data_IF_807486858396
#
_entry.id   IF_807486858396
#
_cell.length_a   1.000
_cell.length_b   1.000
_cell.length_c   1.000
_cell.angle_alpha   90.00
_cell.angle_beta   90.00
_cell.angle_gamma   90.00
#
_symmetry.space_group_name_H-M   'P 1'
#
loop_
_entity.id
_entity.type
_entity.pdbx_description
1 polymer ?
#
# COMPACT_ATOMS: atom_id res chain seq x y z
N UNK A 1 30.23 -6.34 10.30
CA UNK A 1 28.81 -5.35 10.33
C UNK A 1 28.17 -4.90 11.46
N UNK A 2 28.24 -3.90 11.83
CA UNK A 2 28.04 -3.32 13.26
C UNK A 2 26.28 -3.51 13.36
N UNK A 3 26.24 -4.68 14.27
CA UNK A 3 24.54 -5.24 14.78
C UNK A 3 23.41 -4.17 14.83
N UNK A 4 23.84 -2.96 15.41
CA UNK A 4 22.71 -2.24 15.53
C UNK A 4 22.44 -1.57 14.74
N UNK A 5 23.47 -0.88 13.59
CA UNK A 5 23.31 -0.41 11.93
C UNK A 5 22.79 -1.33 10.88
N UNK A 6 22.93 -2.80 11.43
CA UNK A 6 22.11 -3.76 10.68
C UNK A 6 20.38 -4.05 11.57
N UNK A 7 20.16 -3.69 12.54
CA UNK A 7 18.84 -3.88 13.12
C UNK A 7 18.05 -2.42 12.37
N UNK A 8 18.70 -1.37 12.74
CA UNK A 8 18.48 -0.10 12.43
C UNK A 8 17.48 0.02 10.73
N UNK A 9 18.93 -0.53 9.66
CA UNK A 9 18.49 -1.00 8.85
C UNK A 9 16.98 -1.61 7.97
N UNK A 10 17.23 -2.92 9.08
CA UNK A 10 16.36 -3.93 8.65
C UNK A 10 14.38 -3.57 9.26
N UNK A 11 14.66 -2.86 10.92
CA UNK A 11 13.39 -2.02 10.95
C UNK A 11 13.03 -0.84 10.01
N UNK A 12 13.77 -0.40 9.31
CA UNK A 12 13.79 1.17 7.97
C UNK A 12 12.85 0.32 6.99
N UNK A 13 13.95 -0.85 7.01
CA UNK A 13 13.24 -1.62 5.41
C UNK A 13 11.74 -2.62 5.43
N UNK A 14 11.71 -2.69 6.33
CA UNK A 14 10.82 -3.75 6.64
C UNK A 14 8.93 -3.42 6.52
N UNK A 15 9.13 -1.93 6.91
CA UNK A 15 7.91 -1.36 7.28
C UNK A 15 6.86 -2.11 7.96
N UNK A 16 7.25 -3.03 9.14
CA UNK A 16 6.47 -3.72 9.51
C UNK A 16 7.12 -4.04 11.12
N UNK A 17 6.78 -4.69 12.28
CA UNK A 17 6.86 -5.12 13.45
C UNK A 17 7.99 -6.67 12.96
N UNK A 18 8.88 -6.07 13.61
CA UNK A 18 10.11 -7.41 13.70
C UNK A 18 10.56 -7.68 14.82
N UNK A 19 10.12 -9.39 15.51
CA UNK A 19 10.11 -9.89 16.76
C UNK A 19 12.02 -9.71 17.24
N UNK A 20 11.80 -10.37 18.64
CA UNK A 20 13.64 -10.38 19.07
C UNK A 20 13.93 -11.39 18.33
N UNK A 21 12.92 -12.75 18.19
CA UNK A 21 13.65 -13.98 17.50
C UNK A 21 14.24 -13.84 15.94
N UNK A 22 13.42 -12.83 15.74
CA UNK A 22 14.13 -12.15 13.84
C UNK A 22 15.09 -11.42 14.12
N UNK A 23 14.97 -10.62 14.91
CA UNK A 23 16.67 -9.82 15.05
C UNK A 23 17.67 -10.49 15.40
N UNK A 24 17.35 -11.79 16.26
CA UNK A 24 18.43 -12.66 16.13
C UNK A 24 18.95 -13.49 15.42
N UNK A 25 18.37 -13.84 14.65
CA UNK A 25 18.21 -14.97 13.55
C UNK A 25 19.15 -13.63 12.29
N UNK A 26 18.42 -12.71 11.93
CA UNK A 26 19.41 -11.36 11.37
C UNK A 26 20.51 -11.13 11.72
N UNK A 27 21.14 -10.88 13.06
CA UNK A 27 22.25 -10.35 13.62
C UNK A 27 23.56 -11.47 14.15
N UNK A 28 22.93 -12.88 13.87
CA UNK A 28 23.34 -13.83 14.73
C UNK A 28 23.54 -14.00 16.22
N UNK A 29 22.95 -12.94 16.65
CA UNK A 29 23.03 -13.00 18.32
C UNK A 29 22.35 -13.48 18.86
N UNK A 30 22.78 -14.65 19.98
CA UNK A 30 22.11 -15.50 20.59
C UNK A 30 21.61 -14.69 21.64
N UNK A 31 21.81 -13.94 22.28
CA UNK A 31 21.24 -13.45 23.76
C UNK A 31 20.44 -12.40 23.04
N UNK A 32 19.05 -12.50 23.71
CA UNK A 32 17.76 -11.72 23.69
C UNK A 32 18.09 -10.35 24.44
N UNK A 33 18.63 -10.34 25.50
CA UNK A 33 19.27 -9.49 26.20
C UNK A 33 20.41 -8.21 25.82
N UNK A 34 21.38 -8.80 24.32
CA UNK A 34 21.93 -7.69 24.03
C UNK A 34 21.25 -7.57 22.50
N UNK A 35 19.96 -7.92 22.12
CA UNK A 35 19.34 -6.88 21.06
C UNK A 35 18.80 -6.34 21.62
N UNK A 36 17.84 -6.58 23.07
CA UNK A 36 17.49 -5.42 23.55
C UNK A 36 17.82 -4.00 23.72
N UNK A 37 18.95 -4.06 24.34
CA UNK A 37 20.34 -2.96 24.84
C UNK A 37 20.38 -2.66 23.31
N UNK A 38 20.47 -3.04 22.27
CA UNK A 38 20.43 -2.50 20.94
C UNK A 38 19.39 -1.90 20.53
N UNK A 39 18.74 -2.12 20.72
CA UNK A 39 16.91 -1.61 20.31
C UNK A 39 16.94 -0.24 21.30
N UNK A 40 17.17 -0.19 22.82
CA UNK A 40 17.13 0.77 23.74
C UNK A 40 18.47 2.06 23.22
N UNK A 41 19.49 1.45 22.95
CA UNK A 41 20.24 2.79 21.96
C UNK A 41 19.37 3.03 21.24
N UNK A 42 18.76 2.16 20.47
CA UNK A 42 18.07 2.94 18.80
C UNK A 42 17.57 3.81 19.40
N UNK A 43 16.15 3.36 20.07
CA UNK A 43 15.11 4.35 21.40
C UNK A 43 15.58 5.81 20.95
N UNK A 44 17.21 5.83 22.05
CA UNK A 44 17.80 6.99 22.56
C UNK A 44 18.01 7.67 21.14
N UNK A 45 18.88 7.14 20.40
CA UNK A 45 19.46 7.75 18.99
C UNK A 45 18.38 8.56 18.36
N UNK A 46 17.07 8.00 18.63
CA UNK A 46 15.89 8.33 18.02
C UNK A 46 15.18 9.57 18.73
N UNK A 47 15.48 9.99 19.87
CA UNK A 47 14.33 10.82 21.00
C UNK A 47 14.26 11.92 20.11
N UNK A 48 15.61 12.58 19.74
CA UNK A 48 15.06 14.45 18.71
C UNK A 48 14.69 13.84 17.19
N UNK A 49 14.28 12.72 16.79
CA UNK A 49 14.11 12.60 15.53
C UNK A 49 12.98 12.58 15.16
N UNK A 50 12.06 12.71 13.59
CA UNK A 50 11.26 12.71 13.66
C UNK A 50 10.63 11.09 13.42
N UNK A 51 11.45 10.51 13.37
CA UNK A 51 11.08 9.12 13.61
C UNK A 51 11.27 8.27 14.78
N UNK A 52 10.47 7.19 15.35
CA UNK A 52 11.04 6.56 16.58
C UNK A 52 11.31 5.18 15.83
N UNK A 53 11.87 4.49 16.90
CA UNK A 53 11.96 2.95 17.36
C UNK A 53 10.46 2.49 18.46
N UNK A 54 9.21 2.20 17.94
CA UNK A 54 8.30 1.70 18.67
C UNK A 54 8.40 0.53 19.11
N UNK A 55 8.11 -0.42 20.48
CA UNK A 55 7.84 -1.22 21.02
C UNK A 55 6.79 -1.45 21.43
N UNK A 56 6.02 -3.57 20.67
CA UNK A 56 4.41 -3.26 20.87
C UNK A 56 4.60 -5.29 21.04
N UNK A 57 4.38 -5.40 22.35
CA UNK A 57 4.30 -6.65 22.97
C UNK A 57 5.72 -7.55 22.16
N UNK A 58 7.10 -7.06 22.73
CA UNK A 58 8.03 -7.64 22.46
C UNK A 58 8.93 -7.62 20.70
N UNK A 59 7.99 -6.95 19.59
CA UNK A 59 8.19 -6.39 18.52
C UNK A 59 8.29 -5.11 18.65
N UNK A 60 9.08 -4.75 17.40
CA UNK A 60 9.64 -3.47 16.99
C UNK A 60 9.91 -3.20 15.77
N UNK A 61 9.34 -1.83 15.19
CA UNK A 61 8.90 -0.84 14.04
C UNK A 61 9.66 -0.13 14.23
N UNK A 62 10.22 0.28 13.42
CA UNK A 62 10.63 1.90 12.97
C UNK A 62 9.05 2.61 12.44
N UNK A 63 8.62 3.97 13.44
CA UNK A 63 7.73 4.14 12.16
C UNK A 63 8.00 5.97 12.65
N UNK A 64 6.98 6.74 11.85
CA UNK A 64 7.15 8.42 11.90
C UNK A 64 6.32 8.50 13.34
N UNK A 65 6.77 9.68 14.20
CA UNK A 65 6.22 9.89 15.22
C UNK A 65 4.60 10.87 14.89
N UNK A 66 3.57 9.80 15.91
CA UNK A 66 2.31 10.44 16.29
C UNK A 66 2.22 11.79 15.21
N UNK A 67 2.76 12.82 16.09
CA UNK A 67 2.75 14.45 15.77
C UNK A 67 3.11 14.93 14.51
N UNK A 68 3.85 14.15 13.61
CA UNK A 68 4.29 14.21 12.17
C UNK A 68 3.15 13.37 11.37
N UNK A 69 2.50 12.58 11.68
CA UNK A 69 1.74 11.43 10.37
C UNK A 69 0.77 11.85 10.12
N UNK A 70 -0.12 12.40 10.62
CA UNK A 70 -0.92 13.39 9.98
C UNK A 70 -0.40 14.54 8.61
N UNK A 71 0.56 15.11 8.88
CA UNK A 71 1.49 16.18 8.14
C UNK A 71 1.95 15.28 6.81
N UNK A 72 2.40 14.04 7.03
CA UNK A 72 3.00 13.80 5.80
C UNK A 72 2.57 12.38 5.47
N UNK A 73 1.65 12.18 6.13
CA UNK A 73 0.29 10.87 5.67
C UNK A 73 0.86 10.84 4.07
N UNK A 74 0.51 11.51 3.30
CA UNK A 74 0.16 11.57 1.82
C UNK A 74 1.29 11.30 1.04
N UNK A 75 2.51 11.41 1.72
CA UNK A 75 3.79 10.71 0.88
C UNK A 75 4.04 9.11 1.66
N UNK A 76 3.12 8.97 1.81
CA UNK A 76 3.28 7.41 2.43
C UNK A 76 2.61 6.67 1.18
N UNK A 77 3.41 5.55 0.68
CA UNK A 77 2.73 4.56 -0.55
C UNK A 77 2.01 4.19 0.05
N UNK A 78 0.42 4.80 -1.10
CA UNK A 78 -0.73 4.00 -0.39
C UNK A 78 -1.29 2.76 -1.08
N UNK A 79 -0.41 1.72 -0.60
CA UNK A 79 -0.11 0.45 -0.94
C UNK A 79 -0.82 -0.76 -0.42
N UNK A 80 -1.29 -0.50 1.29
CA UNK A 80 -2.04 -1.27 1.38
C UNK A 80 -4.15 -1.40 0.88
N UNK A 81 -4.17 -1.75 -0.64
CA UNK A 81 -5.20 -1.60 -1.12
C UNK A 81 -5.94 -2.51 -0.04
N UNK A 82 -6.81 -2.48 0.71
CA UNK A 82 -7.68 -3.52 0.92
C UNK A 82 -8.30 -4.90 0.21
N UNK A 83 -8.13 -5.70 0.62
CA UNK A 83 -8.33 -6.62 0.13
C UNK A 83 -10.13 -7.05 -0.97
N UNK A 84 -10.78 -6.10 0.06
CA UNK A 84 -12.09 -6.12 -0.62
C UNK A 84 -12.02 -4.99 -1.94
N UNK A 85 -11.20 -3.69 -1.68
CA UNK A 85 -10.94 -2.92 -2.94
C UNK A 85 -9.96 -3.60 -4.01
N UNK A 86 -9.65 -4.53 -3.60
CA UNK A 86 -8.53 -5.26 -4.82
C UNK A 86 -9.89 -6.19 -5.66
N UNK A 87 -10.31 -6.73 -4.96
CA UNK A 87 -11.50 -7.93 -5.21
C UNK A 87 -11.94 -6.40 -6.31
N UNK A 88 -12.95 -5.38 -5.90
CA UNK A 88 -13.57 -4.33 -6.99
C UNK A 88 -12.34 -3.73 -7.77
N UNK A 89 -11.62 -3.67 -7.62
CA UNK A 89 -10.48 -3.35 -8.84
C UNK A 89 -10.15 -3.92 -9.64
N UNK A 90 -9.95 -5.14 -9.27
CA UNK A 90 -9.89 -6.57 -10.20
C UNK A 90 -10.32 -6.65 -11.34
N UNK A 91 -12.00 -6.34 -10.92
CA UNK A 91 -13.33 -6.31 -11.68
C UNK A 91 -13.35 -5.28 -12.10
N UNK A 92 -12.82 -4.03 -12.00
CA UNK A 92 -13.15 -2.35 -13.11
C UNK A 92 -11.85 -3.03 -13.61
N UNK A 93 -10.98 -3.43 -13.67
CA UNK A 93 -9.36 -3.84 -14.14
C UNK A 93 -10.24 -4.46 -15.51
N UNK A 94 -11.13 -5.13 -15.74
CA UNK A 94 -11.78 -6.49 -16.60
C UNK A 94 -12.67 -5.57 -17.78
N UNK A 95 -13.12 -4.50 -16.64
CA UNK A 95 -14.29 -3.77 -17.39
C UNK A 95 -14.23 -2.23 -17.44
N UNK A 96 -13.18 -1.88 -17.84
CA UNK A 96 -12.90 -0.21 -17.90
C UNK A 96 -13.92 0.18 -18.51
N UNK A 97 -14.08 1.47 -17.63
CA UNK A 97 -15.60 2.35 -18.07
C UNK A 97 -16.68 1.88 -17.47
N UNK A 98 -16.97 0.93 -17.31
CA UNK A 98 -18.11 0.35 -16.47
C UNK A 98 -18.85 1.44 -15.29
N UNK A 99 -20.22 0.89 -15.67
CA UNK A 99 -21.30 1.95 -14.64
C UNK A 99 -20.63 1.52 -12.93
N UNK A 100 -20.79 2.03 -11.92
CA UNK A 100 -20.57 1.91 -10.54
C UNK A 100 -21.77 1.24 -9.82
N UNK A 101 -22.95 1.62 -10.64
CA UNK A 101 -24.13 0.88 -10.41
C UNK A 101 -24.28 -0.84 -10.94
N UNK A 102 -23.45 -0.80 -12.05
CA UNK A 102 -23.21 -2.15 -12.57
C UNK A 102 -22.40 -3.11 -11.54
N UNK A 103 -20.81 -2.70 -11.19
CA UNK A 103 -20.14 -2.99 -9.93
C UNK A 103 -20.86 -3.38 -9.29
N UNK A 104 -22.09 -2.51 -8.42
CA UNK A 104 -22.76 -2.74 -6.92
C UNK A 104 -23.22 -3.99 -7.21
N UNK A 105 -24.14 -4.04 -8.54
CA UNK A 105 -25.14 -5.04 -8.59
C UNK A 105 -24.39 -6.35 -8.69
N UNK A 106 -23.15 -6.27 -9.35
CA UNK A 106 -22.47 -7.55 -9.01
C UNK A 106 -21.46 -8.01 -7.94
N UNK A 107 -20.73 -7.28 -7.26
CA UNK A 107 -20.12 -7.20 -6.18
C UNK A 107 -21.11 -6.99 -4.54
N UNK A 108 -22.12 -6.19 -5.13
CA UNK A 108 -22.60 -5.51 -3.46
C UNK A 108 -22.50 -4.05 -3.06
N UNK A 109 -22.90 -3.73 -1.74
CA UNK A 109 -22.52 -2.09 -1.70
C UNK A 109 -21.33 -1.52 -1.19
N UNK A 110 -20.30 -3.32 -0.77
CA UNK A 110 -18.84 -2.46 -0.19
C UNK A 110 -18.34 -2.03 -0.98
N UNK A 111 -18.71 -1.73 -2.50
CA UNK A 111 -18.35 -1.02 -3.66
C UNK A 111 -18.25 0.43 -3.14
N UNK A 112 -18.99 0.80 -2.68
CA UNK A 112 -19.20 2.15 -2.04
C UNK A 112 -18.14 3.04 -1.48
N UNK A 113 -18.15 1.85 -0.19
CA UNK A 113 -16.30 2.32 0.32
C UNK A 113 -15.06 1.76 -0.37
N UNK A 114 -15.10 0.36 -1.43
CA UNK A 114 -13.73 0.03 -2.25
C UNK A 114 -13.41 1.49 -3.06
N UNK A 115 -14.98 1.82 -3.90
CA UNK A 115 -14.50 3.33 -4.86
C UNK A 115 -13.98 4.35 -4.24
N UNK A 116 -14.46 4.57 -3.12
CA UNK A 116 -13.78 5.77 -2.35
C UNK A 116 -12.29 5.47 -2.32
N UNK A 117 -11.63 4.63 -1.78
CA UNK A 117 -10.50 4.28 -1.30
C UNK A 117 -9.51 4.04 -2.61
N UNK A 118 -10.33 3.33 -3.85
CA UNK A 118 -9.58 3.14 -4.64
C UNK A 118 -9.37 4.61 -5.47
N UNK A 119 -10.23 5.73 -5.67
CA UNK A 119 -10.40 6.89 -6.01
C UNK A 119 -9.18 7.68 -5.22
N UNK A 120 -9.00 7.56 -3.85
CA UNK A 120 -8.54 8.74 -2.94
C UNK A 120 -6.85 7.98 -2.96
N UNK A 121 -6.63 6.42 -3.36
CA UNK A 121 -5.44 6.13 -3.98
C UNK A 121 -4.86 6.34 -5.15
N UNK A 122 -5.74 6.55 -6.07
CA UNK A 122 -5.82 7.05 -7.40
C UNK A 122 -5.37 5.97 -8.24
N UNK A 123 -6.62 5.24 -7.97
CA UNK A 123 -5.79 3.52 -9.05
C UNK A 123 -7.23 3.51 -10.15
N UNK A 124 -8.00 3.96 -9.60
CA UNK A 124 -9.52 4.37 -10.18
C UNK A 124 -10.14 6.61 -10.10
N UNK A 125 -10.66 6.59 -11.42
CA UNK A 125 -10.88 7.66 -12.13
C UNK A 125 -12.44 7.80 -11.92
N UNK A 126 -13.28 8.17 -11.03
CA UNK A 126 -14.84 8.54 -11.03
C UNK A 126 -15.07 9.55 -12.16
N UNK A 127 -15.88 9.52 -13.10
CA UNK A 127 -16.87 10.19 -13.81
C UNK A 127 -17.94 10.28 -14.06
N UNK A 128 -19.11 11.47 -13.46
CA UNK A 128 -20.64 11.01 -13.50
C UNK A 128 -20.66 11.23 -14.78
N UNK A 129 -22.22 10.21 -14.99
CA UNK A 129 -22.55 10.18 -16.15
C UNK A 129 -24.12 9.66 -15.60
N UNK A 130 -25.08 10.70 -16.01
CA UNK A 130 -26.56 11.05 -15.83
C UNK A 130 -26.77 10.16 -14.31
N UNK A 131 -27.67 9.45 -13.65
CA UNK A 131 -27.95 9.84 -12.15
C UNK A 131 -26.59 9.21 -11.44
N UNK A 132 -25.77 8.43 -12.55
CA UNK A 132 -24.73 7.40 -11.60
C UNK A 132 -23.31 8.31 -11.98
N UNK A 133 -21.90 7.24 -12.04
CA UNK A 133 -20.64 7.68 -12.23
C UNK A 133 -20.37 6.39 -13.22
N UNK A 134 -19.06 6.23 -14.01
CA UNK A 134 -18.84 5.41 -14.30
C UNK A 134 -17.16 5.36 -13.85
N UNK A 135 -16.84 4.18 -14.10
CA UNK A 135 -15.34 3.73 -12.99
C UNK A 135 -14.47 3.64 -14.03
N UNK A 136 -12.77 4.51 -14.67
CA UNK A 136 -11.89 3.87 -15.06
C UNK A 136 -10.91 3.86 -14.27
N UNK A 137 -9.77 2.93 -14.88
CA UNK A 137 -8.41 2.83 -14.53
C UNK A 137 -7.54 4.07 -15.06
N UNK A 138 -6.33 4.30 -13.82
CA UNK A 138 -5.46 5.21 -14.24
C UNK A 138 -4.40 4.58 -14.33
N UNK A 139 -3.41 5.55 -15.06
CA UNK A 139 -1.94 5.10 -14.94
C UNK A 139 -1.22 4.72 -14.08
N UNK A 140 -1.69 4.96 -12.61
CA UNK A 140 -0.87 4.57 -11.83
C UNK A 140 -1.58 3.37 -11.49
N UNK A 141 -2.23 2.88 -11.99
CA UNK A 141 -2.83 1.07 -11.74
C UNK A 141 -1.64 0.24 -12.62
N UNK A 142 -1.36 0.83 -13.83
CA UNK A 142 -0.32 0.08 -14.77
C UNK A 142 0.65 -0.15 -14.06
N UNK A 143 1.92 1.11 -14.12
CA UNK A 143 2.69 1.31 -13.30
C UNK A 143 3.39 0.07 -11.83
N UNK A 144 1.85 0.13 -11.18
CA UNK A 144 1.58 -0.61 -9.79
C UNK A 144 1.57 -2.03 -10.00
N UNK A 145 0.75 -2.41 -10.89
CA UNK A 145 0.66 -3.70 -11.05
C UNK A 145 1.99 -4.23 -11.70
N UNK A 146 2.11 -3.67 -12.97
CA UNK A 146 3.25 -3.77 -14.26
C UNK A 146 4.86 -4.37 -13.48
N UNK A 147 4.54 -3.74 -12.14
CA UNK A 147 5.69 -3.73 -11.66
C UNK A 147 6.18 -5.27 -10.64
N UNK A 148 4.75 -5.80 -10.31
CA UNK A 148 4.49 -6.62 -9.27
C UNK A 148 3.93 -8.14 -9.83
N UNK A 149 4.57 -8.34 -11.51
CA UNK A 149 4.52 -9.71 -12.15
C UNK A 149 5.79 -10.27 -11.93
N UNK A 150 5.47 -11.37 -11.19
CA UNK A 150 6.45 -12.18 -11.39
C UNK A 150 6.28 -13.20 -12.93
N UNK A 151 7.14 -13.65 -13.70
CA UNK A 151 6.92 -13.69 -15.22
C UNK A 151 6.05 -14.85 -15.78
N UNK A 152 5.40 -15.41 -14.50
CA UNK A 152 4.60 -16.67 -14.79
C UNK A 152 2.82 -15.87 -14.03
N UNK A 153 2.15 -15.42 -14.87
CA UNK A 153 0.97 -15.42 -15.03
C UNK A 153 0.02 -14.02 -15.53
N UNK A 154 0.30 -14.27 -16.57
CA UNK A 154 -0.86 -13.02 -17.12
C UNK A 154 -1.85 -13.30 -17.29
N UNK A 155 -3.06 -12.68 -16.58
CA UNK A 155 -4.81 -12.91 -17.60
C UNK A 155 -4.30 -11.86 -19.13
N UNK A 156 -4.70 -12.11 -19.90
CA UNK A 156 -4.48 -11.16 -20.90
C UNK A 156 -5.30 -9.92 -20.53
N UNK A 157 -4.41 -8.79 -20.04
CA UNK A 157 -5.19 -7.48 -20.23
C UNK A 157 -5.22 -6.94 -21.43
N UNK A 158 -6.55 -6.74 -22.45
CA UNK A 158 -6.54 -6.15 -23.50
C UNK A 158 -5.96 -4.86 -23.88
N UNK A 159 -4.96 -5.21 -24.93
CA UNK A 159 -4.31 -3.49 -25.21
C UNK A 159 -5.25 -2.63 -25.91
N UNK A 160 -5.94 -2.04 -25.02
CA UNK A 160 -6.98 -1.06 -25.12
C UNK A 160 -5.96 0.00 -26.74
N UNK A 161 -6.93 0.26 -28.13
CA UNK A 161 -6.77 1.20 -29.03
C UNK A 161 -6.91 2.30 -28.08
N UNK A 162 -6.07 3.67 -28.47
CA UNK A 162 -7.01 4.96 -27.42
C UNK A 162 -8.32 5.08 -28.06
N UNK A 163 -9.18 5.82 -27.16
CA UNK A 163 -10.58 6.28 -27.42
C UNK A 163 -9.89 7.01 -29.09
N UNK A 164 -11.23 6.99 -30.05
CA UNK A 164 -11.21 7.23 -31.54
C UNK A 164 -12.29 8.75 -30.66
N UNK A 165 -11.77 10.00 -31.59
CA UNK A 165 -12.08 11.30 -31.01
C UNK A 165 -13.60 11.97 -31.40
N UNK A 166 -13.99 10.94 -31.96
CA UNK A 166 -15.53 11.51 -32.52
C UNK A 166 -16.77 10.90 -32.65
N UNK A 167 -16.81 10.81 -30.86
CA UNK A 167 -17.76 10.05 -30.52
C UNK A 167 -18.86 11.38 -29.60
N UNK A 168 -18.05 12.65 -30.01
CA UNK A 168 -18.13 13.75 -29.15
C UNK A 168 -19.68 14.51 -29.94
N UNK A 169 -20.39 14.03 -30.56
CA UNK A 169 -21.12 14.42 -31.05
C UNK A 169 -22.76 13.83 -31.07
N UNK A 170 -23.73 14.39 -30.21
CA UNK A 170 -24.45 13.73 -29.92
C UNK A 170 -25.37 13.93 -28.65
#
# INVERSE_FOLDING_TARGET
MEPKRLIEAALFMSGRELSVPELKKLTGIASAGHIKSLLDELQGDYRESALEIFEADGSYLMKVKDNYVESVKHFAQSEAISRSALRTLSYVARHNGIMKSEVVKRIGTVVYSDVKELVENGFILQRKYGRSSKLFLTDKFRAYFEQQKPEEASPEVPRMAPPEEDEFEG
#
